data_IF_635760827659
#
_entry.id   IF_635760827659
#
_cell.length_a   1.000
_cell.length_b   1.000
_cell.length_c   1.000
_cell.angle_alpha   90.00
_cell.angle_beta   90.00
_cell.angle_gamma   90.00
#
_symmetry.space_group_name_H-M   'P 1'
#
loop_
_entity.id
_entity.type
_entity.pdbx_description
1 polymer ?
#
# COMPACT_ATOMS: atom_id res chain seq x y z
N UNK A 1 -10.99 10.14 -13.35
CA UNK A 1 -11.24 10.05 -12.04
C UNK A 1 -10.11 10.27 -11.50
N UNK A 2 -9.71 10.92 -10.67
CA UNK A 2 -8.75 11.70 -9.69
C UNK A 2 -8.59 11.04 -8.45
N UNK A 3 -7.60 10.69 -7.75
CA UNK A 3 -7.56 10.50 -6.37
C UNK A 3 -7.44 11.42 -5.67
N UNK A 4 -8.48 12.25 -4.92
CA UNK A 4 -8.15 13.35 -3.66
C UNK A 4 -7.09 12.89 -2.37
N UNK A 5 -7.78 11.77 -1.99
CA UNK A 5 -6.72 11.83 -0.56
C UNK A 5 -6.60 10.08 -0.47
N UNK A 6 -6.05 9.62 0.21
CA UNK A 6 -6.14 8.65 1.00
C UNK A 6 -5.69 8.05 2.15
N UNK A 7 -6.35 7.59 2.95
CA UNK A 7 -6.13 7.08 4.24
C UNK A 7 -6.14 5.65 5.12
N UNK A 8 -4.85 5.35 5.38
CA UNK A 8 -5.46 3.84 6.32
C UNK A 8 -6.46 3.76 7.26
N UNK A 9 -6.90 2.35 7.02
CA UNK A 9 -7.80 1.88 8.33
C UNK A 9 -7.45 1.00 9.01
N UNK A 10 -6.84 0.92 9.85
CA UNK A 10 -6.21 0.13 10.86
C UNK A 10 -7.07 -1.21 11.42
N UNK A 11 -8.84 -0.66 11.67
CA UNK A 11 -9.86 -1.83 11.82
C UNK A 11 -9.49 -2.95 10.71
N UNK A 12 -9.74 -2.41 9.66
CA UNK A 12 -9.75 -2.90 8.57
C UNK A 12 -8.70 -3.52 7.97
N UNK A 13 -7.41 -3.18 8.32
CA UNK A 13 -6.04 -3.02 7.09
C UNK A 13 -6.41 -2.76 6.05
N UNK A 14 -6.97 -1.94 5.71
CA UNK A 14 -7.03 -1.42 4.30
C UNK A 14 -7.02 0.09 4.05
N UNK A 15 -6.48 0.37 2.82
CA UNK A 15 -6.66 2.29 2.02
C UNK A 15 -7.33 2.14 1.84
N UNK A 16 -8.19 3.31 1.89
CA UNK A 16 -9.15 4.31 1.89
C UNK A 16 -9.12 5.19 0.64
N UNK A 17 -9.49 5.24 -0.31
CA UNK A 17 -9.62 5.71 -1.14
C UNK A 17 -10.64 6.90 -1.70
N UNK A 18 -10.44 8.23 -1.57
CA UNK A 18 -11.79 8.71 -2.02
C UNK A 18 -11.34 10.08 -3.17
N UNK A 19 -12.03 9.71 -3.67
CA UNK A 19 -11.61 10.20 -5.49
C UNK A 19 -12.99 11.47 -5.87
N UNK A 20 -12.38 12.28 -6.38
CA UNK A 20 -12.91 13.93 -6.99
C UNK A 20 -14.94 13.16 -7.45
N UNK A 21 -15.01 12.21 -8.01
CA UNK A 21 -16.57 11.94 -8.16
C UNK A 21 -17.48 11.34 -7.33
N UNK A 22 -17.03 11.38 -5.76
CA UNK A 22 -17.31 10.83 -4.52
C UNK A 22 -17.61 9.36 -4.29
N UNK A 23 -16.79 8.92 -5.26
CA UNK A 23 -16.54 7.25 -4.81
C UNK A 23 -15.32 7.23 -3.81
N UNK A 24 -15.65 5.84 -3.25
CA UNK A 24 -14.84 5.63 -2.07
C UNK A 24 -14.37 4.16 -2.50
N UNK A 25 -12.85 4.16 -2.85
CA UNK A 25 -12.36 2.80 -3.45
C UNK A 25 -11.64 2.34 -2.21
N UNK A 26 -11.44 0.60 -1.85
CA UNK A 26 -11.09 0.28 -0.82
C UNK A 26 -10.09 -0.71 -0.88
N UNK A 27 -8.70 -0.69 -1.08
CA UNK A 27 -7.96 -1.78 -0.80
C UNK A 27 -7.29 -2.68 -0.15
N UNK A 28 -7.49 -3.44 0.30
CA UNK A 28 -7.51 -4.70 0.98
C UNK A 28 -6.45 -5.25 1.28
N UNK A 29 -5.26 -4.49 2.51
CA UNK A 29 -3.77 -4.70 2.46
C UNK A 29 -3.53 -6.51 2.21
N UNK A 30 -4.43 -7.12 3.12
CA UNK A 30 -4.02 -8.24 3.14
C UNK A 30 -4.00 -9.20 1.90
N UNK A 31 -4.93 -8.79 0.74
CA UNK A 31 -5.44 -9.38 -0.42
C UNK A 31 -4.27 -8.54 -1.65
N UNK A 32 -3.74 -7.32 -1.19
CA UNK A 32 -3.00 -6.59 -1.98
C UNK A 32 -1.31 -7.29 -1.65
N UNK A 33 -1.47 -8.41 -0.34
CA UNK A 33 0.40 -7.91 -0.20
C UNK A 33 0.30 -9.85 -0.14
N UNK A 34 -1.06 -10.79 -0.21
CA UNK A 34 -0.81 -11.84 -0.06
C UNK A 34 0.03 -12.75 -0.84
N UNK A 35 0.48 -12.51 -2.05
CA UNK A 35 1.43 -12.70 -3.32
C UNK A 35 2.58 -12.34 -3.25
N UNK A 36 3.26 -11.18 -2.43
CA UNK A 36 4.46 -10.51 -2.19
C UNK A 36 5.47 -11.23 -1.62
N UNK A 37 6.71 -11.42 -1.93
CA UNK A 37 7.67 -11.80 -1.10
C UNK A 37 7.95 -11.31 -0.39
N UNK A 38 7.98 -11.37 0.67
CA UNK A 38 8.42 -10.14 1.93
C UNK A 38 9.37 -10.66 2.86
N UNK A 39 10.33 -9.90 3.72
CA UNK A 39 10.82 -10.66 4.64
C UNK A 39 10.19 -9.71 6.10
N UNK A 40 11.01 -10.17 7.09
CA UNK A 40 10.36 -9.76 8.22
C UNK A 40 10.28 -8.28 8.32
N UNK A 41 11.61 -7.73 8.40
CA UNK A 41 12.16 -6.58 7.49
C UNK A 41 11.08 -5.72 6.31
N UNK A 42 10.87 -5.97 5.50
CA UNK A 42 10.18 -5.13 4.27
C UNK A 42 8.78 -5.49 4.64
N UNK A 43 8.45 -6.49 5.24
CA UNK A 43 6.62 -6.53 5.68
C UNK A 43 6.87 -5.36 6.76
N UNK A 44 7.61 -4.83 7.63
CA UNK A 44 6.91 -3.88 8.49
C UNK A 44 7.67 -2.49 7.77
N UNK A 45 8.00 -2.17 6.88
CA UNK A 45 8.57 -1.33 6.03
C UNK A 45 7.20 -0.91 5.40
N UNK A 46 6.90 -1.74 4.20
CA UNK A 46 5.35 -1.88 3.83
C UNK A 46 3.95 -1.00 4.75
N UNK A 47 4.07 -1.99 5.85
CA UNK A 47 2.89 -1.58 6.91
C UNK A 47 3.29 0.08 7.09
N UNK A 48 4.78 0.62 7.55
CA UNK A 48 4.73 1.64 7.48
C UNK A 48 4.40 2.64 6.76
N UNK A 49 4.36 2.14 5.11
CA UNK A 49 4.10 2.77 4.09
C UNK A 49 2.44 3.23 4.00
N UNK A 50 2.22 2.05 4.55
CA UNK A 50 0.35 2.15 4.46
C UNK A 50 0.16 3.25 5.36
N UNK A 51 0.48 3.08 6.67
CA UNK A 51 0.22 4.18 8.01
C UNK A 51 0.08 6.22 7.56
N UNK A 52 1.73 5.42 7.20
CA UNK A 52 1.98 7.17 6.65
C UNK A 52 2.22 7.68 5.40
N UNK A 53 2.30 6.95 4.58
CA UNK A 53 1.87 7.31 3.22
C UNK A 53 0.91 6.35 2.34
N UNK A 54 -0.33 6.16 2.51
CA UNK A 54 -1.63 5.37 2.20
C UNK A 54 -1.56 5.90 0.91
N UNK A 55 -1.35 6.83 0.30
CA UNK A 55 -1.49 7.20 -1.15
C UNK A 55 -0.75 7.11 -1.82
N UNK A 56 0.84 6.47 -1.67
CA UNK A 56 1.82 6.20 -2.40
C UNK A 56 1.80 4.68 -2.24
N UNK A 57 1.11 4.08 -1.55
CA UNK A 57 0.73 2.26 -1.07
C UNK A 57 -0.25 2.45 -2.24
N UNK A 58 -1.09 2.96 -2.40
CA UNK A 58 -2.16 2.57 -3.07
C UNK A 58 -2.09 2.60 -4.63
N UNK A 59 -0.88 3.47 -4.84
CA UNK A 59 -0.44 4.06 -5.96
C UNK A 59 0.42 2.80 -6.80
N UNK A 60 1.33 2.61 -5.50
CA UNK A 60 2.30 1.19 -6.00
C UNK A 60 1.27 0.27 -6.15
N UNK A 61 0.35 -0.28 -5.41
CA UNK A 61 -0.53 -1.74 -5.75
C UNK A 61 -1.35 -1.34 -7.05
N UNK A 62 -2.00 0.11 -7.38
CA UNK A 62 -2.39 0.02 -8.85
C UNK A 62 -1.92 -0.12 -9.74
N UNK A 63 -0.60 -0.06 -9.94
CA UNK A 63 0.37 0.39 -10.42
C UNK A 63 0.96 -0.99 -11.13
N UNK A 64 0.98 -2.21 -10.19
CA UNK A 64 1.58 -3.61 -9.82
C UNK A 64 2.93 -3.55 -10.10
N UNK A 65 3.51 -2.15 -8.25
CA UNK A 65 4.76 -2.42 -8.49
C UNK A 65 5.24 -2.45 -6.78
N UNK A 66 4.41 -2.63 -6.27
CA UNK A 66 4.40 -3.41 -4.60
C UNK A 66 5.28 -4.32 -4.75
N UNK A 67 5.83 -5.20 -5.05
CA UNK A 67 6.84 -6.41 -5.21
C UNK A 67 7.99 -5.43 -5.87
N UNK A 68 7.89 -4.33 -6.67
CA UNK A 68 9.45 -3.67 -6.97
C UNK A 68 9.80 -3.08 -5.84
N UNK A 69 8.92 -2.88 -5.45
CA UNK A 69 9.41 -1.19 -3.58
C UNK A 69 9.94 -2.38 -2.54
N UNK A 70 9.39 -3.61 -2.44
CA UNK A 70 9.67 -4.22 -1.37
C UNK A 70 11.23 -4.70 -1.58
N UNK A 71 11.46 -5.27 -3.51
CA UNK A 71 12.42 -5.86 -3.61
C UNK A 71 13.20 -4.44 -3.35
N UNK A 72 13.31 -3.85 -3.90
CA UNK A 72 14.49 -2.47 -3.63
C UNK A 72 14.62 -2.49 -1.91
N UNK A 73 13.97 -2.40 -0.90
CA UNK A 73 13.68 -2.20 0.30
C UNK A 73 14.30 -2.96 0.66
N UNK A 74 14.57 -4.34 0.46
CA UNK A 74 14.75 -6.04 0.83
C UNK A 74 16.72 -5.51 0.27
N UNK A 75 17.14 -4.67 -1.09
CA UNK A 75 17.86 -4.28 -1.44
C UNK A 75 19.23 -3.68 -0.61
N UNK A 76 18.28 -2.50 0.14
CA UNK A 76 19.18 -1.75 0.83
C UNK A 76 19.49 -2.39 2.36
N UNK A 77 19.23 -3.34 2.52
CA UNK A 77 19.91 -3.97 4.44
C UNK A 77 21.04 -4.94 3.87
N UNK A 78 22.00 -4.60 3.58
CA UNK A 78 23.37 -5.21 3.31
C UNK A 78 23.29 -5.21 4.26
#
# INVERSE_FOLDING_TARGET
MRTIFAEYNPQRNSIDIYTNVGYMLRIDCWEAEKDLKTTPGSDCTLTSLAVDDPLEYARLYLEGNLQMWVDAEDSLEL
#
